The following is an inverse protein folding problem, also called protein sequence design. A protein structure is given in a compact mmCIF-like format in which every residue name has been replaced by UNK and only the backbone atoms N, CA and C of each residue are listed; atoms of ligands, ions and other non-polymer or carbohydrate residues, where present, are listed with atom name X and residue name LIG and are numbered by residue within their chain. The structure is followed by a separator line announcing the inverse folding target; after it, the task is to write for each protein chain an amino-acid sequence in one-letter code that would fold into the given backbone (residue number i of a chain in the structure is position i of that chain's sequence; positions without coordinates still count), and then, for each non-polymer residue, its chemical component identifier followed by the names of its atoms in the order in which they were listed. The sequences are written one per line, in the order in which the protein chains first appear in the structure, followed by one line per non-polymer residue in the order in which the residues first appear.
data_IF_115972151250
#
_entry.id   IF_115972151250
#
_cell.length_a   1.000
_cell.length_b   1.000
_cell.length_c   1.000
_cell.angle_alpha   90.00
_cell.angle_beta   90.00
_cell.angle_gamma   90.00
#
_symmetry.space_group_name_H-M   'P 1'
#
loop_
_entity.id
_entity.type
_entity.pdbx_description
1 polymer ?
#
# COMPACT_ATOMS: atom_id res chain seq x y z
N UNK A 1 10.17 -25.13 19.89
CA UNK A 1 10.86 -23.56 19.72
C UNK A 1 10.58 -23.20 18.38
N UNK A 2 9.96 -22.21 18.47
CA UNK A 2 10.08 -21.81 16.80
C UNK A 2 11.17 -20.91 16.39
N UNK A 3 11.91 -21.85 15.11
CA UNK A 3 13.06 -21.13 15.06
C UNK A 3 12.96 -20.09 14.22
N UNK A 4 13.73 -18.96 13.72
CA UNK A 4 13.00 -18.02 13.14
C UNK A 4 13.70 -18.44 11.53
N UNK A 5 12.98 -18.00 10.67
CA UNK A 5 13.64 -18.29 9.28
C UNK A 5 14.65 -16.42 8.10
N UNK A 6 15.72 -16.63 9.12
CA UNK A 6 16.06 -15.44 8.59
C UNK A 6 16.66 -15.05 6.88
N UNK A 7 16.86 -16.79 6.52
CA UNK A 7 17.26 -16.84 5.22
C UNK A 7 16.46 -17.07 3.88
N UNK A 8 14.81 -16.96 4.52
CA UNK A 8 13.59 -16.93 4.07
C UNK A 8 12.67 -15.75 3.46
N UNK A 9 12.79 -15.07 2.22
CA UNK A 9 11.99 -13.98 1.79
C UNK A 9 10.55 -14.89 1.45
N UNK A 10 9.33 -14.33 2.05
CA UNK A 10 8.02 -14.65 1.87
C UNK A 10 7.66 -13.42 0.98
N UNK A 11 6.85 -13.88 -0.19
CA UNK A 11 6.32 -12.72 -1.12
C UNK A 11 4.50 -12.58 -0.29
N UNK A 12 4.61 -11.35 0.16
CA UNK A 12 2.92 -10.89 0.34
C UNK A 12 2.73 -10.06 -0.29
N UNK A 13 1.56 -10.11 -0.62
CA UNK A 13 0.55 -8.93 -0.57
C UNK A 13 -0.36 -7.97 -0.06
N UNK A 14 -0.43 -6.32 0.30
CA UNK A 14 -1.50 -5.84 0.92
C UNK A 14 -2.75 -6.31 0.41
N UNK A 15 -3.52 -7.35 1.23
CA UNK A 15 -5.04 -6.91 0.57
C UNK A 15 -6.23 -5.92 1.33
N UNK A 16 -5.62 -5.30 2.79
CA UNK A 16 -6.13 -4.28 3.31
C UNK A 16 -5.70 -3.33 4.08
N UNK A 17 -5.46 -1.96 3.91
CA UNK A 17 -5.28 -0.67 4.97
C UNK A 17 -6.26 -0.10 5.82
N UNK A 18 -5.97 -0.43 6.95
CA UNK A 18 -7.22 0.22 8.28
C UNK A 18 -6.76 1.22 8.39
N UNK A 19 -7.28 2.12 7.94
CA UNK A 19 -7.28 3.94 7.81
C UNK A 19 -7.37 4.79 9.53
N UNK A 20 -7.39 3.62 10.35
CA UNK A 20 -7.12 3.84 11.84
C UNK A 20 -5.41 3.84 12.48
N UNK A 21 -5.00 5.24 12.80
CA UNK A 21 -4.24 5.50 13.26
C UNK A 21 -4.09 5.16 14.75
N UNK A 22 -2.81 3.63 15.10
CA UNK A 22 -2.79 3.59 16.02
C UNK A 22 -1.47 4.22 17.01
N UNK A 23 -1.47 4.93 17.99
CA UNK A 23 -0.51 4.80 18.31
C UNK A 23 0.56 3.91 18.81
N UNK A 24 1.64 3.71 18.80
CA UNK A 24 2.11 2.51 19.26
C UNK A 24 3.91 2.69 19.06
N UNK A 25 4.79 2.80 20.37
CA UNK A 25 6.04 3.24 20.08
C UNK A 25 6.34 4.63 19.73
N UNK A 26 5.51 5.58 20.45
CA UNK A 26 6.05 6.87 20.02
C UNK A 26 5.52 7.17 18.48
N UNK A 27 5.12 6.54 17.70
CA UNK A 27 4.84 7.09 16.40
C UNK A 27 3.36 6.77 16.00
N UNK A 28 3.26 7.07 15.47
CA UNK A 28 1.74 7.07 14.32
C UNK A 28 2.11 6.15 13.70
N UNK A 29 1.54 4.59 13.78
CA UNK A 29 1.13 3.13 13.31
C UNK A 29 -0.12 3.14 12.49
N UNK A 30 0.11 2.86 11.15
CA UNK A 30 -0.87 2.42 10.50
C UNK A 30 -1.15 0.31 10.63
N UNK A 31 -2.46 -0.13 10.45
CA UNK A 31 -2.60 -1.54 10.40
C UNK A 31 -2.91 -2.01 9.28
N UNK A 32 -1.89 -2.69 8.79
CA UNK A 32 -2.03 -3.45 7.66
C UNK A 32 -2.16 -4.77 7.45
N UNK A 33 -3.09 -5.24 6.71
CA UNK A 33 -3.26 -6.34 6.85
C UNK A 33 -2.85 -7.20 5.28
N UNK A 34 -1.95 -8.08 5.33
CA UNK A 34 -1.11 -8.52 4.03
C UNK A 34 -1.68 -10.32 4.25
N UNK A 35 -1.79 -10.74 2.87
CA UNK A 35 -1.94 -11.66 2.49
C UNK A 35 -0.69 -12.37 1.80
N UNK A 36 0.23 -13.90 2.69
CA UNK A 36 1.13 -14.28 2.02
C UNK A 36 0.73 -15.03 0.47
N UNK A 37 1.25 -14.54 -0.47
CA UNK A 37 1.04 -15.09 -1.64
C UNK A 37 2.04 -16.39 -2.40
N UNK A 38 3.00 -17.01 -1.09
CA UNK A 38 3.45 -17.97 -1.48
C UNK A 38 2.97 -19.23 -0.36
N UNK A 39 3.46 -20.47 0.07
CA UNK A 39 2.81 -21.54 0.20
C UNK A 39 3.34 -21.53 1.46
N UNK A 40 3.35 -20.33 2.41
CA UNK A 40 3.87 -20.33 3.96
C UNK A 40 3.98 -21.27 4.79
N UNK A 41 4.02 -22.87 4.28
CA UNK A 41 3.91 -24.13 4.82
C UNK A 41 4.92 -24.03 6.34
N UNK A 42 6.07 -23.10 6.04
CA UNK A 42 7.02 -22.83 7.54
C UNK A 42 6.55 -21.75 8.19
N UNK A 43 5.32 -20.90 8.14
CA UNK A 43 5.39 -19.71 8.78
C UNK A 43 4.16 -20.07 9.85
N UNK A 44 4.15 -19.94 11.19
CA UNK A 44 3.50 -20.33 12.17
C UNK A 44 2.62 -19.07 12.98
N UNK A 45 2.03 -19.16 13.08
CA UNK A 45 0.78 -17.85 14.02
C UNK A 45 1.99 -17.54 15.15
N UNK A 46 2.06 -16.43 15.28
CA UNK A 46 2.36 -15.62 16.36
C UNK A 46 4.33 -15.36 15.98
N UNK A 47 4.60 -15.69 14.94
CA UNK A 47 5.91 -15.07 14.11
C UNK A 47 6.05 -13.78 14.37
N UNK A 48 6.67 -12.85 14.40
CA UNK A 48 7.01 -11.55 14.37
C UNK A 48 8.75 -11.25 13.35
N UNK A 49 8.29 -11.19 12.32
CA UNK A 49 9.20 -10.18 11.25
C UNK A 49 9.45 -8.72 11.06
N UNK A 50 10.66 -8.34 10.05
CA UNK A 50 10.53 -7.22 9.44
C UNK A 50 10.16 -7.69 7.76
N UNK A 51 9.49 -6.78 7.74
CA UNK A 51 8.76 -6.84 5.90
C UNK A 51 9.37 -5.42 5.35
N UNK A 52 9.69 -5.54 4.66
CA UNK A 52 10.07 -4.28 3.93
C UNK A 52 8.50 -4.50 2.09
N UNK A 53 8.21 -2.95 2.22
CA UNK A 53 7.13 -3.16 1.12
C UNK A 53 7.72 -1.87 0.10
N UNK A 54 7.65 -2.61 -0.96
CA UNK A 54 7.76 -1.84 -2.47
C UNK A 54 6.47 -0.59 -2.37
N UNK A 55 6.70 0.66 -2.43
CA UNK A 55 5.46 1.57 -2.55
C UNK A 55 5.67 1.91 -4.32
N UNK A 56 5.26 1.50 -4.83
CA UNK A 56 5.99 1.90 -6.68
C UNK A 56 5.87 3.08 -6.68
N UNK A 57 7.14 3.37 -7.77
CA UNK A 57 7.23 4.61 -8.01
C UNK A 57 6.55 5.35 -9.01
N UNK A 58 5.68 6.07 -8.27
CA UNK A 58 4.36 7.20 -9.22
C UNK A 58 5.72 8.25 -9.58
N UNK A 59 5.72 8.64 -10.42
CA UNK A 59 6.02 10.10 -11.27
C UNK A 59 5.69 11.03 -10.77
N UNK A 60 6.51 11.99 -10.47
CA UNK A 60 5.77 12.89 -9.58
C UNK A 60 4.45 14.32 -10.58
N UNK A 61 5.26 14.14 -12.12
CA UNK A 61 4.56 14.56 -12.98
C UNK A 61 3.17 14.03 -13.27
N UNK A 62 2.56 12.67 -13.37
CA UNK A 62 1.60 12.24 -12.91
C UNK A 62 0.72 12.35 -11.67
N UNK A 63 1.16 12.56 -10.46
CA UNK A 63 0.45 13.42 -9.17
C UNK A 63 -0.10 14.71 -10.11
N UNK A 64 0.64 15.46 -10.42
CA UNK A 64 0.37 17.14 -10.56
C UNK A 64 -0.47 16.80 -12.01
N UNK A 65 0.05 15.82 -13.21
CA UNK A 65 -1.12 16.12 -14.11
C UNK A 65 -2.50 15.48 -13.74
N UNK A 66 -2.64 15.09 -12.53
CA UNK A 66 -4.17 14.45 -12.39
C UNK A 66 -5.11 15.66 -12.11
N UNK A 67 -4.75 16.00 -11.46
CA UNK A 67 -6.01 17.14 -11.16
C UNK A 67 -5.83 18.67 -12.21
N UNK A 68 -4.90 18.42 -13.27
CA UNK A 68 -4.86 19.41 -14.38
C UNK A 68 -5.39 18.98 -15.41
N UNK A 69 -5.48 17.64 -15.73
CA UNK A 69 -6.34 16.72 -17.06
C UNK A 69 -8.02 16.27 -16.38
N UNK A 70 -8.07 16.46 -15.27
CA UNK A 70 -9.68 16.54 -14.53
C UNK A 70 -10.14 18.46 -14.51
N UNK A 71 -9.16 19.43 -14.52
CA UNK A 71 -9.88 20.18 -14.37
C UNK A 71 -9.84 20.84 -15.75
N UNK A 72 -8.99 20.04 -16.60
CA UNK A 72 -8.99 20.51 -18.29
C UNK A 72 -10.20 19.71 -19.10
N UNK A 73 -10.88 18.30 -18.37
CA UNK A 73 -12.01 17.83 -18.76
C UNK A 73 -13.10 18.42 -17.62
N UNK A 74 -12.94 18.72 -16.76
CA UNK A 74 -14.82 19.98 -16.58
C UNK A 74 -14.58 21.31 -17.29
N UNK A 75 -13.37 21.50 -18.13
CA UNK A 75 -13.67 22.71 -18.14
C UNK A 75 -13.70 22.82 -19.76
N UNK A 76 -13.66 21.22 -20.76
CA UNK A 76 -13.70 20.88 -22.02
C UNK A 76 -15.03 20.82 -21.64
N UNK A 77 -16.02 20.09 -20.57
CA UNK A 77 -17.28 19.91 -20.46
C UNK A 77 -18.17 21.21 -20.31
N UNK A 78 -17.79 22.21 -19.62
CA UNK A 78 -18.22 23.35 -19.82
C UNK A 78 -18.04 24.35 -21.05
N UNK A 79 -17.13 23.69 -21.61
CA UNK A 79 -16.90 24.90 -23.04
C UNK A 79 -17.79 23.91 -23.89
N UNK A 80 -17.99 22.65 -24.14
CA UNK A 80 -18.29 22.15 -24.80
C UNK A 80 -20.12 22.21 -24.78
N UNK A 81 -20.78 22.55 -23.86
CA UNK A 81 -22.06 23.06 -23.73
C UNK A 81 -22.27 24.03 -24.34
N UNK A 82 -22.17 23.66 -25.81
CA UNK A 82 -22.75 24.39 -27.18
C UNK A 82 -24.53 24.35 -26.55
N UNK A 83 -25.05 25.47 -26.19
CA UNK A 83 -26.55 25.47 -26.20
C UNK A 83 -27.22 25.19 -24.51
#
# INVERSE_FOLDING_TARGET
MPTALPEQSFAFEITKITPVAEYADGATTFRVEAALTDAAAALQPGMEGVAKIDTGETRLVEIWARPLVDWARLWSWKWLRIE
#
